data_IF_904752211838
#
_entry.id   IF_904752211838
#
_cell.length_a   1.000
_cell.length_b   1.000
_cell.length_c   1.000
_cell.angle_alpha   90.00
_cell.angle_beta   90.00
_cell.angle_gamma   90.00
#
_symmetry.space_group_name_H-M   'P 1'
#
loop_
_entity.id
_entity.type
_entity.pdbx_description
1 polymer ?
#
# COMPACT_ATOMS: atom_id res chain seq x y z
N UNK A 1 -15.14 -3.39 8.77
CA UNK A 1 -14.22 -4.71 9.48
C UNK A 1 -13.16 -4.88 8.48
N UNK A 2 -13.33 -5.20 6.91
CA UNK A 2 -11.50 -5.51 6.33
C UNK A 2 -10.80 -4.34 6.33
N UNK A 3 -11.19 -3.13 6.05
CA UNK A 3 -10.19 -2.40 6.66
C UNK A 3 -9.68 -1.90 8.25
N UNK A 4 -10.47 -2.01 8.93
CA UNK A 4 -9.55 -1.88 9.76
C UNK A 4 -9.10 -3.29 10.39
N UNK A 5 -8.96 -4.27 9.98
CA UNK A 5 -8.05 -5.29 10.10
C UNK A 5 -6.73 -5.21 9.20
N UNK A 6 -6.91 -4.90 7.81
CA UNK A 6 -5.81 -4.50 7.07
C UNK A 6 -5.52 -3.50 8.11
N UNK A 7 -5.22 -2.20 8.13
CA UNK A 7 -4.96 -1.08 9.11
C UNK A 7 -4.22 -1.66 10.72
N UNK A 8 -4.69 -3.33 10.79
CA UNK A 8 -3.67 -3.52 12.17
C UNK A 8 -2.80 -4.58 11.26
N UNK A 9 -3.33 -4.87 9.93
CA UNK A 9 -1.89 -5.76 9.37
C UNK A 9 -1.29 -4.97 9.23
N UNK A 10 -1.41 -3.82 8.75
CA UNK A 10 -0.31 -2.90 7.82
C UNK A 10 1.02 -2.35 9.75
N UNK A 11 0.72 -2.09 10.41
CA UNK A 11 1.00 -1.83 11.83
C UNK A 11 1.93 -3.00 12.00
N UNK A 12 1.27 -4.34 12.27
CA UNK A 12 1.68 -5.40 12.31
C UNK A 12 3.26 -5.55 11.40
N UNK A 13 3.19 -5.33 10.17
CA UNK A 13 3.92 -6.14 9.26
C UNK A 13 4.89 -5.11 9.20
N UNK A 14 4.91 -3.80 9.56
CA UNK A 14 5.84 -2.47 9.97
C UNK A 14 6.66 -2.63 11.22
N UNK A 15 5.57 -3.21 12.29
CA UNK A 15 6.34 -3.69 13.70
C UNK A 15 7.29 -5.08 13.04
N UNK A 16 6.95 -5.93 12.52
CA UNK A 16 7.81 -7.27 12.04
C UNK A 16 8.81 -6.69 11.50
N UNK A 17 8.96 -5.33 10.45
CA UNK A 17 10.21 -5.10 9.30
C UNK A 17 11.02 -4.48 9.53
N UNK A 18 10.69 -3.50 10.60
CA UNK A 18 11.67 -3.02 11.62
C UNK A 18 11.29 -2.60 12.57
N UNK A 19 12.89 -2.57 13.62
CA UNK A 19 12.86 -2.30 14.88
C UNK A 19 12.34 -1.18 15.56
N UNK A 20 11.82 -1.18 16.53
CA UNK A 20 11.32 -0.18 17.39
C UNK A 20 11.36 1.20 17.57
N UNK A 21 13.08 1.50 17.55
CA UNK A 21 14.07 2.63 17.48
C UNK A 21 13.86 2.79 16.32
N UNK A 22 13.57 2.64 15.14
CA UNK A 22 13.82 3.02 13.59
C UNK A 22 11.85 3.82 13.30
N UNK A 23 11.30 2.97 13.62
CA UNK A 23 9.62 3.24 14.03
C UNK A 23 9.87 4.57 14.47
N UNK A 24 10.18 4.86 15.84
CA UNK A 24 10.02 5.89 16.47
C UNK A 24 11.00 7.04 15.64
N UNK A 25 12.32 6.95 15.45
CA UNK A 25 12.81 8.11 14.77
C UNK A 25 12.39 8.16 13.15
N UNK A 26 11.75 7.62 12.59
CA UNK A 26 11.06 7.71 11.09
C UNK A 26 9.78 8.27 11.70
N UNK A 27 9.16 9.77 10.90
CA UNK A 27 8.57 10.46 11.28
C UNK A 27 7.47 9.78 9.76
N UNK A 28 7.71 9.19 8.90
CA UNK A 28 6.87 8.82 7.58
C UNK A 28 6.28 7.17 8.40
N UNK A 29 6.78 6.54 8.68
CA UNK A 29 6.29 5.46 9.87
C UNK A 29 5.73 5.51 10.49
N UNK A 30 5.48 6.61 11.08
CA UNK A 30 4.86 6.70 12.52
C UNK A 30 3.69 7.77 11.95
N UNK A 31 3.36 8.08 11.20
CA UNK A 31 2.66 8.81 10.50
C UNK A 31 1.71 7.89 9.86
N UNK A 32 2.38 6.61 8.71
CA UNK A 32 1.31 5.10 8.49
C UNK A 32 0.60 4.73 9.67
N UNK A 33 1.49 4.51 10.91
CA UNK A 33 0.95 3.89 11.95
C UNK A 33 -0.19 4.90 12.58
N UNK A 34 0.02 6.10 12.84
CA UNK A 34 -1.01 6.90 13.83
C UNK A 34 -2.58 6.80 12.43
N UNK A 35 -2.26 7.01 10.75
CA UNK A 35 -3.40 7.01 10.36
C UNK A 35 -4.02 5.63 10.08
N UNK A 36 -3.58 4.69 10.33
CA UNK A 36 -3.91 3.11 10.24
C UNK A 36 -4.79 3.22 12.04
N UNK A 37 -4.27 3.41 12.91
CA UNK A 37 -5.16 4.02 14.03
C UNK A 37 -6.55 4.69 14.13
N UNK A 38 -6.62 5.24 13.18
CA UNK A 38 -7.73 6.29 13.22
C UNK A 38 -9.32 5.54 13.67
N UNK A 39 -9.43 4.73 12.82
CA UNK A 39 -10.29 3.75 12.85
C UNK A 39 -10.36 2.71 13.77
N UNK A 40 -9.34 2.24 14.14
CA UNK A 40 -9.17 1.07 15.00
C UNK A 40 -9.70 1.33 16.44
N UNK A 41 -11.35 0.29 16.15
CA UNK A 41 -11.77 0.65 17.99
C UNK A 41 -10.31 -0.49 18.54
N UNK A 42 -10.09 -0.41 19.97
CA UNK A 42 -9.56 -0.99 20.33
C UNK A 42 -9.61 -2.79 20.64
N UNK A 43 -10.94 -2.98 19.56
CA UNK A 43 -11.61 -4.78 19.83
C UNK A 43 -10.24 -4.99 19.26
N UNK A 44 -9.34 -5.68 20.30
CA UNK A 44 -8.27 -6.50 20.25
C UNK A 44 -8.49 -8.10 20.08
N UNK A 45 -9.58 -8.25 18.95
CA UNK A 45 -10.15 -9.69 18.91
C UNK A 45 -10.80 -9.77 17.55
N UNK A 46 -9.95 -9.52 16.08
CA UNK A 46 -10.22 -10.05 14.53
C UNK A 46 -8.87 -10.38 14.51
N UNK A 47 -9.12 -11.56 14.55
CA UNK A 47 -8.14 -12.52 14.34
C UNK A 47 -7.74 -13.05 12.63
N UNK A 48 -8.76 -12.19 11.99
CA UNK A 48 -8.71 -12.75 10.70
C UNK A 48 -7.69 -11.94 9.90
N UNK A 49 -6.80 -13.15 9.39
CA UNK A 49 -5.61 -12.58 8.50
C UNK A 49 -6.42 -12.62 7.01
N UNK A 50 -6.48 -11.35 6.80
CA UNK A 50 -6.97 -11.18 5.53
C UNK A 50 -5.99 -11.63 4.24
N UNK A 51 -6.25 -12.01 3.58
CA UNK A 51 -5.63 -12.69 2.39
C UNK A 51 -5.19 -11.32 1.40
N UNK A 52 -4.57 -11.91 0.01
CA UNK A 52 -4.52 -11.25 -0.97
C UNK A 52 -5.36 -10.78 -1.48
N UNK A 53 -6.18 -12.31 -1.97
CA UNK A 53 -7.61 -12.02 -2.79
C UNK A 53 -8.64 -11.37 -2.36
N UNK A 54 -8.80 -11.03 -0.83
CA UNK A 54 -9.63 -10.20 -0.43
C UNK A 54 -10.06 -8.57 -0.40
N UNK A 55 -8.16 -8.36 -1.07
CA UNK A 55 -8.51 -6.71 -1.23
C UNK A 55 -8.99 -6.43 -2.15
N UNK A 56 -10.13 -5.56 -2.70
CA UNK A 56 -10.73 -4.91 -3.82
C UNK A 56 -10.25 -3.78 -3.96
N UNK A 57 -9.85 -3.36 -5.01
CA UNK A 57 -9.13 -2.42 -5.56
C UNK A 57 -9.65 -1.70 -6.75
N UNK A 58 -11.32 -2.06 -6.53
CA UNK A 58 -12.57 -0.98 -6.86
C UNK A 58 -11.84 0.47 -7.36
N UNK A 59 -11.91 0.59 -8.58
CA UNK A 59 -11.36 1.77 -9.00
C UNK A 59 -12.01 3.22 -7.61
N UNK A 60 -11.11 3.81 -7.16
CA UNK A 60 -11.91 5.22 -6.18
C UNK A 60 -12.03 5.98 -7.32
N UNK A 61 -13.48 6.55 -7.53
CA UNK A 61 -13.95 7.60 -8.25
C UNK A 61 -13.80 9.13 -7.38
N UNK A 62 -13.01 9.35 -7.54
CA UNK A 62 -12.57 10.58 -6.22
C UNK A 62 -13.36 11.80 -6.92
N UNK A 63 -14.17 12.31 -6.69
CA UNK A 63 -15.04 13.70 -6.64
C UNK A 63 -14.46 15.07 -5.98
N UNK A 64 -14.01 16.23 -7.01
CA UNK A 64 -13.88 17.25 -6.24
C UNK A 64 -15.20 17.16 -5.74
N UNK A 65 -15.03 17.97 -3.89
CA UNK A 65 -16.31 18.11 -3.14
C UNK A 65 -15.79 19.57 -3.27
N UNK A 66 -17.36 20.23 -3.05
CA UNK A 66 -17.71 21.98 -2.93
C UNK A 66 -18.14 21.88 -1.52
N UNK A 67 -18.42 21.46 -0.44
CA UNK A 67 -18.77 21.51 0.85
C UNK A 67 -17.89 21.48 1.68
N UNK A 68 -17.95 22.88 2.54
CA UNK A 68 -17.48 22.90 3.72
C UNK A 68 -18.22 21.82 5.02
N UNK A 69 -17.17 20.63 5.57
CA UNK A 69 -18.06 19.62 6.02
C UNK A 69 -17.78 20.16 7.57
N UNK A 70 -18.44 20.21 8.52
CA UNK A 70 -17.95 20.59 9.93
C UNK A 70 -16.91 19.08 10.47
N UNK A 71 -17.20 18.32 10.11
CA UNK A 71 -16.29 17.04 10.57
C UNK A 71 -15.66 16.35 9.33
N UNK A 72 -14.59 16.51 8.88
CA UNK A 72 -13.77 16.38 7.39
C UNK A 72 -13.72 15.19 7.24
N UNK A 73 -12.90 14.38 8.20
CA UNK A 73 -12.56 12.89 8.56
C UNK A 73 -13.43 12.13 8.72
N UNK A 74 -15.10 12.53 8.90
CA UNK A 74 -16.17 11.56 8.22
C UNK A 74 -17.00 11.80 7.26
N UNK A 75 -16.00 12.52 6.05
CA UNK A 75 -16.84 13.01 4.98
C UNK A 75 -16.83 11.51 3.85
N UNK A 76 -17.20 11.27 3.28
CA UNK A 76 -17.82 10.38 2.45
C UNK A 76 -16.35 10.37 1.14
N UNK A 77 -15.53 11.33 1.12
CA UNK A 77 -14.25 11.60 0.20
C UNK A 77 -13.08 10.93 0.94
N UNK A 78 -13.18 11.77 2.27
CA UNK A 78 -11.76 11.25 3.21
C UNK A 78 -12.08 9.38 3.27
N UNK A 79 -13.10 8.74 3.56
CA UNK A 79 -13.55 7.76 3.88
C UNK A 79 -12.71 6.73 2.96
N UNK A 80 -13.24 6.94 1.27
CA UNK A 80 -12.56 6.70 0.04
C UNK A 80 -11.38 6.81 0.17
N UNK A 81 -10.12 8.17 0.00
CA UNK A 81 -9.22 8.10 0.32
C UNK A 81 -8.38 7.32 0.91
N UNK A 82 -8.70 7.54 2.11
CA UNK A 82 -8.23 6.50 3.57
C UNK A 82 -8.51 4.82 2.81
N UNK A 83 -9.45 4.25 2.62
CA UNK A 83 -9.46 3.17 2.04
C UNK A 83 -8.65 2.46 1.09
N UNK A 84 -8.61 3.45 -0.11
CA UNK A 84 -7.46 3.11 -0.89
C UNK A 84 -5.96 3.48 -0.27
N UNK A 85 -5.71 4.36 0.24
CA UNK A 85 -4.78 4.41 0.93
C UNK A 85 -3.98 3.07 1.75
N UNK A 86 -5.01 2.69 3.09
CA UNK A 86 -4.77 1.33 3.85
C UNK A 86 -4.44 -0.01 2.36
N UNK A 87 -5.42 -0.27 1.35
CA UNK A 87 -5.44 -0.97 0.80
C UNK A 87 -4.12 -0.95 0.00
N UNK A 88 -3.98 -0.16 -0.83
CA UNK A 88 -2.48 0.25 -1.26
C UNK A 88 -1.07 -0.20 -0.49
N UNK A 89 -0.78 0.55 0.91
CA UNK A 89 0.07 0.30 1.99
C UNK A 89 0.04 -1.36 1.66
N UNK A 90 -1.36 -1.90 2.68
CA UNK A 90 -1.11 -3.02 3.28
C UNK A 90 -0.84 -4.35 1.62
N UNK A 91 -1.46 -3.91 0.23
CA UNK A 91 -1.00 -4.83 -0.87
C UNK A 91 0.38 -4.93 -1.00
N UNK A 92 0.83 -3.57 -0.96
CA UNK A 92 2.28 -3.82 -1.20
C UNK A 92 3.28 -4.50 -0.09
N UNK A 93 2.60 -4.41 0.98
CA UNK A 93 3.62 -4.81 2.56
C UNK A 93 3.54 -6.52 2.17
N UNK A 94 2.35 -7.18 1.51
CA UNK A 94 1.84 -8.25 1.78
C UNK A 94 2.52 -8.87 0.24
N UNK A 95 2.99 -8.10 -0.59
CA UNK A 95 3.62 -8.83 -1.62
C UNK A 95 5.15 -8.49 -1.64
N UNK A 96 5.69 -7.94 -0.49
CA UNK A 96 6.85 -7.83 -0.28
C UNK A 96 7.96 -6.67 -1.18
N UNK A 97 6.85 -5.75 -1.99
CA UNK A 97 7.00 -4.27 -2.57
C UNK A 97 7.47 -3.32 -1.55
N UNK A 98 8.58 -2.59 -2.05
CA UNK A 98 9.56 -1.77 -0.74
C UNK A 98 8.63 -0.21 -0.95
N UNK A 99 8.05 0.00 -0.47
CA UNK A 99 7.29 1.35 0.04
C UNK A 99 8.26 2.41 0.42
N UNK A 100 9.48 2.63 1.14
CA UNK A 100 10.11 3.05 1.64
C UNK A 100 11.56 3.26 0.58
N UNK A 101 12.37 4.27 1.13
CA UNK A 101 13.72 4.62 0.66
C UNK A 101 14.73 5.17 1.63
N UNK A 102 15.91 4.07 1.72
CA UNK A 102 16.39 4.60 2.76
C UNK A 102 17.41 5.67 2.53
N UNK A 103 17.84 6.62 3.13
CA UNK A 103 18.76 7.39 2.15
C UNK A 103 19.87 8.16 3.56
N UNK A 104 21.10 8.15 3.78
CA UNK A 104 21.82 8.17 4.69
C UNK A 104 21.17 7.83 6.13
N UNK A 105 20.93 6.81 6.04
CA UNK A 105 20.29 6.28 7.31
C UNK A 105 18.91 6.99 7.72
N UNK A 106 18.58 7.78 6.97
CA UNK A 106 17.04 7.66 6.95
C UNK A 106 15.75 7.08 6.30
N UNK A 107 15.09 6.57 6.63
CA UNK A 107 13.93 5.77 6.12
C UNK A 107 12.86 7.05 5.61
N UNK A 108 12.58 7.28 4.23
CA UNK A 108 11.57 7.64 3.62
C UNK A 108 10.56 7.68 2.69
N UNK A 109 9.15 7.97 3.06
CA UNK A 109 8.38 7.22 2.46
C UNK A 109 8.31 7.62 0.76
N UNK A 110 8.07 6.79 -0.33
CA UNK A 110 8.79 6.95 -1.47
C UNK A 110 7.41 7.76 -2.27
N UNK A 111 7.88 8.63 -3.14
CA UNK A 111 7.25 9.55 -4.37
C UNK A 111 6.33 8.34 -5.22
N UNK A 112 5.11 9.01 -5.86
CA UNK A 112 4.55 7.67 -6.63
C UNK A 112 5.57 7.24 -8.01
N UNK A 113 6.73 7.72 -8.62
CA UNK A 113 7.36 7.24 -9.49
C UNK A 113 8.41 5.89 -8.90
N UNK A 114 8.87 6.47 -7.69
CA UNK A 114 9.79 5.75 -7.06
C UNK A 114 8.62 4.61 -6.48
N UNK A 115 7.91 4.46 -6.06
CA UNK A 115 7.22 3.72 -5.74
C UNK A 115 6.32 2.87 -6.79
N UNK A 116 6.17 3.32 -8.02
CA UNK A 116 5.83 2.76 -9.48
C UNK A 116 7.39 1.69 -9.78
N UNK A 117 8.29 2.11 -10.11
CA UNK A 117 9.24 1.43 -9.83
C UNK A 117 9.84 0.22 -8.60
N UNK A 118 9.30 0.43 -7.74
CA UNK A 118 9.48 -0.33 -6.89
C UNK A 118 7.93 -1.61 -7.06
N UNK A 119 7.37 -1.63 -7.24
CA UNK A 119 6.45 -2.12 -7.69
C UNK A 119 6.97 -3.11 -9.12
N UNK A 120 7.67 -2.28 -10.12
CA UNK A 120 7.69 -3.43 -11.31
C UNK A 120 8.88 -4.29 -10.95
N UNK A 121 9.93 -3.38 -10.24
CA UNK A 121 11.01 -4.65 -9.72
C UNK A 121 10.24 -5.50 -8.97
N UNK A 122 9.54 -5.69 -8.02
CA UNK A 122 9.01 -6.50 -6.89
C UNK A 122 8.03 -7.46 -7.98
N UNK A 123 7.98 -7.06 -8.91
CA UNK A 123 7.20 -7.89 -10.07
C UNK A 123 8.17 -8.51 -10.77
N UNK A 124 9.14 -8.26 -11.02
CA UNK A 124 10.72 -8.42 -11.75
C UNK A 124 11.22 -9.89 -11.10
N UNK A 125 11.78 -9.71 -9.93
CA UNK A 125 11.89 -10.62 -8.65
C UNK A 125 11.35 -12.06 -8.39
N UNK A 126 9.98 -11.45 -8.09
CA UNK A 126 8.81 -12.66 -8.07
C UNK A 126 9.09 -13.76 -9.59
N UNK A 127 8.94 -12.93 -10.55
CA UNK A 127 9.43 -13.55 -12.06
C UNK A 127 10.40 -14.23 -11.88
N UNK A 128 11.43 -14.11 -11.35
CA UNK A 128 12.77 -14.24 -11.71
C UNK A 128 13.02 -15.70 -10.46
N UNK A 129 12.16 -15.20 -9.62
CA UNK A 129 12.41 -16.40 -8.84
C UNK A 129 11.49 -17.48 -8.88
N UNK A 130 10.43 -17.42 -9.70
CA UNK A 130 9.62 -18.64 -9.99
C UNK A 130 10.80 -19.21 -11.25
N UNK A 131 11.37 -18.13 -12.11
CA UNK A 131 11.94 -19.14 -13.36
C UNK A 131 13.57 -19.71 -12.74
N UNK A 132 13.59 -19.60 -11.31
CA UNK A 132 14.68 -20.53 -11.30
C UNK A 132 14.70 -21.41 -10.15
N UNK A 133 13.14 -21.62 -10.04
CA UNK A 133 12.96 -22.38 -9.23
C UNK A 133 12.99 -23.93 -10.22
N UNK A 134 11.88 -23.03 -11.76
CA UNK A 134 11.84 -23.73 -12.78
C UNK A 134 13.13 -24.39 -13.46
N UNK A 135 14.47 -23.64 -13.38
CA UNK A 135 15.44 -24.05 -13.48
C UNK A 135 15.90 -25.31 -12.43
N UNK A 136 16.45 -25.06 -11.56
CA UNK A 136 16.81 -25.54 -10.64
C UNK A 136 15.88 -27.14 -10.58
N UNK A 137 14.51 -27.21 -11.18
CA UNK A 137 14.50 -28.20 -11.23
C UNK A 137 14.59 -29.03 -12.68
N UNK A 138 14.40 -28.06 -13.49
CA UNK A 138 15.10 -28.99 -14.68
C UNK A 138 16.38 -29.33 -14.95
N UNK A 139 17.32 -28.97 -13.93
CA UNK A 139 18.75 -29.10 -14.03
C UNK A 139 19.00 -30.79 -12.93
N UNK A 140 17.53 -31.11 -12.15
CA UNK A 140 17.65 -32.23 -11.06
C UNK A 140 16.80 -32.85 -11.46
N UNK A 141 16.58 -33.54 -12.87
CA UNK A 141 15.83 -34.32 -13.36
C UNK A 141 15.13 -35.15 -11.97
N UNK A 142 15.68 -36.21 -11.70
CA UNK A 142 15.59 -37.09 -10.32
C UNK A 142 14.56 -36.74 -9.41
N UNK A 143 14.55 -35.19 -8.78
CA UNK A 143 13.83 -34.46 -7.80
C UNK A 143 12.23 -34.31 -8.44
N UNK A 144 11.20 -35.01 -7.83
CA UNK A 144 10.54 -34.73 -8.11
C UNK A 144 9.53 -33.32 -7.08
N UNK A 145 8.92 -32.42 -8.44
CA UNK A 145 8.84 -31.08 -7.25
C UNK A 145 7.50 -32.11 -6.40
N UNK A 146 7.97 -31.10 -5.21
CA UNK A 146 7.13 -31.82 -3.99
C UNK A 146 5.59 -31.03 -4.54
N UNK A 147 4.22 -31.96 -3.59
CA UNK A 147 3.47 -31.52 -4.09
C UNK A 147 2.95 -30.29 -3.43
N UNK A 148 3.64 -29.44 -2.43
CA UNK A 148 3.46 -28.38 -2.08
C UNK A 148 3.71 -26.93 -3.05
N UNK A 149 4.12 -27.15 -3.90
CA UNK A 149 4.71 -26.62 -5.08
C UNK A 149 3.69 -26.21 -6.25
N UNK A 150 2.74 -26.95 -5.84
CA UNK A 150 1.53 -26.92 -6.95
C UNK A 150 0.18 -26.60 -5.97
N UNK A 151 -0.34 -27.32 -4.96
CA UNK A 151 -0.94 -26.88 -3.82
C UNK A 151 -0.41 -25.14 -3.55
N UNK A 152 0.62 -24.85 -2.55
CA UNK A 152 0.30 -24.02 -2.14
C UNK A 152 1.84 -22.62 -2.76
N UNK A 153 2.35 -22.90 -3.18
CA UNK A 153 3.56 -22.06 -4.05
C UNK A 153 2.53 -21.32 -5.36
N UNK A 154 2.23 -21.67 -6.50
CA UNK A 154 1.74 -21.15 -7.81
C UNK A 154 0.73 -20.47 -7.52
N UNK A 155 -0.39 -21.24 -6.71
CA UNK A 155 -1.28 -20.24 -5.98
C UNK A 155 -1.12 -18.77 -5.47
N UNK A 156 0.01 -19.05 -4.64
CA UNK A 156 0.01 -17.78 -4.15
C UNK A 156 0.79 -17.29 -5.01
N UNK A 157 1.86 -17.36 -5.86
CA UNK A 157 2.92 -16.61 -6.85
C UNK A 157 1.26 -16.11 -7.97
N UNK A 158 0.58 -16.74 -8.66
CA UNK A 158 -0.29 -16.37 -9.08
C UNK A 158 -1.25 -14.66 -8.22
N UNK A 159 -2.14 -15.20 -7.30
CA UNK A 159 -2.24 -13.98 -6.14
C UNK A 159 -1.28 -12.91 -6.45
N UNK A 160 -0.03 -13.31 -5.39
CA UNK A 160 0.97 -12.48 -6.04
C UNK A 160 1.11 -10.86 -7.26
N UNK A 161 1.11 -11.47 -8.24
CA UNK A 161 1.41 -11.12 -9.46
C UNK A 161 -0.24 -10.25 -9.60
N UNK A 162 -1.27 -10.86 -9.59
CA UNK A 162 -2.65 -10.49 -10.19
C UNK A 162 -2.69 -9.54 -8.97
N UNK A 163 -2.17 -9.32 -8.01
CA UNK A 163 -2.41 -8.11 -6.70
C UNK A 163 -1.31 -6.69 -7.37
N UNK A 164 0.07 -7.30 -7.72
CA UNK A 164 1.29 -6.08 -8.23
C UNK A 164 0.36 -5.64 -9.39
N UNK A 165 -0.45 -6.45 -10.54
CA UNK A 165 -0.83 -5.60 -11.57
C UNK A 165 -2.08 -4.85 -11.15
N UNK A 166 -2.94 -4.82 -10.80
CA UNK A 166 -3.94 -4.27 -9.85
C UNK A 166 -3.37 -2.70 -8.95
N UNK A 167 -2.28 -3.22 -8.20
CA UNK A 167 -1.87 -1.70 -7.70
C UNK A 167 -1.19 -1.07 -8.64
N UNK A 168 -0.84 -0.93 -9.78
CA UNK A 168 0.56 -1.14 -10.84
C UNK A 168 -1.01 0.25 -11.73
N UNK A 169 -1.58 -0.59 -12.01
CA UNK A 169 -2.80 -0.30 -13.07
C UNK A 169 -3.66 1.14 -12.05
N UNK A 170 -4.28 0.87 -10.97
CA UNK A 170 -4.69 1.53 -10.35
C UNK A 170 -4.06 2.75 -9.86
N UNK A 171 -2.59 2.62 -9.72
CA UNK A 171 -2.04 4.49 -9.38
C UNK A 171 -2.03 4.93 -11.11
N UNK A 172 -1.62 4.08 -11.86
CA UNK A 172 -1.67 4.82 -13.04
C UNK A 172 -2.60 5.38 -13.43
N UNK A 173 -3.75 4.76 -13.42
CA UNK A 173 -5.46 5.69 -13.34
C UNK A 173 -5.29 6.52 -12.76
N UNK A 174 -4.79 6.84 -11.51
CA UNK A 174 -5.53 8.11 -10.52
C UNK A 174 -4.20 9.15 -11.15
N UNK A 175 -2.77 9.00 -11.45
CA UNK A 175 -1.86 9.50 -12.34
C UNK A 175 -2.64 10.26 -13.75
N UNK A 176 -3.38 9.38 -14.79
CA UNK A 176 -3.56 9.63 -15.82
C UNK A 176 -5.35 10.63 -15.82
N UNK A 177 -6.00 10.57 -14.93
CA UNK A 177 -6.97 11.54 -13.75
C UNK A 177 -6.49 12.92 -13.53
N UNK A 178 -5.15 12.64 -13.56
CA UNK A 178 -4.55 13.85 -12.65
C UNK A 178 -4.83 14.23 -11.71
N UNK A 179 -5.24 12.80 -10.36
CA UNK A 179 -5.36 12.91 -9.26
C UNK A 179 -4.30 13.22 -8.44
N UNK A 180 -2.91 12.39 -8.80
CA UNK A 180 -1.69 12.38 -8.07
C UNK A 180 -0.65 12.66 -9.03
N UNK A 181 -1.10 13.80 -9.61
CA UNK A 181 -0.04 14.34 -10.72
C UNK A 181 0.51 15.33 -10.20
N UNK A 182 0.22 15.77 -9.09
CA UNK A 182 0.95 17.23 -8.32
C UNK A 182 1.35 16.74 -7.17
N UNK A 183 1.49 15.40 -6.94
CA UNK A 183 1.53 15.18 -5.58
C UNK A 183 2.69 14.04 -5.05
N UNK A 184 3.58 14.43 -4.42
CA UNK A 184 4.99 13.27 -4.24
C UNK A 184 4.42 12.09 -3.91
N UNK A 185 3.98 11.80 -2.92
CA UNK A 185 3.69 10.09 -2.50
C UNK A 185 2.01 9.74 -1.80
N UNK A 186 1.85 9.10 -2.23
CA UNK A 186 0.59 8.69 -1.28
C UNK A 186 -0.26 8.99 -0.03
N UNK A 187 0.49 9.68 1.06
CA UNK A 187 0.01 10.33 2.27
C UNK A 187 -0.68 11.68 1.57
N UNK A 188 -0.82 12.05 0.62
CA UNK A 188 -1.29 13.53 0.08
C UNK A 188 -2.46 13.15 -0.30
N UNK A 189 -3.02 12.07 -0.30
CA UNK A 189 -4.67 11.62 -0.50
C UNK A 189 -4.83 11.57 1.06
N UNK A 190 -4.19 11.74 2.19
CA UNK A 190 -4.61 11.67 3.35
C UNK A 190 -4.53 12.75 4.20
N UNK A 191 -3.26 13.07 4.54
CA UNK A 191 -2.63 14.06 4.99
C UNK A 191 -3.40 15.38 4.80
N UNK A 192 -3.50 15.75 3.88
CA UNK A 192 -4.27 16.90 3.76
C UNK A 192 -5.79 17.14 5.14
N UNK A 193 -6.40 16.17 5.26
CA UNK A 193 -7.31 16.26 6.30
C UNK A 193 -7.12 15.95 7.41
N UNK A 194 -5.46 15.89 8.00
CA UNK A 194 -5.00 15.65 9.40
C UNK A 194 -4.61 17.26 9.79
N UNK A 195 -4.12 18.08 8.65
CA UNK A 195 -3.58 19.32 8.84
C UNK A 195 -4.92 20.44 9.18
N UNK A 196 -4.82 21.21 9.87
CA UNK A 196 -5.93 22.41 10.08
C UNK A 196 -6.05 23.37 9.00
N UNK A 197 -4.45 23.46 8.26
CA UNK A 197 -4.73 24.50 7.39
C UNK A 197 -4.98 23.45 5.88
N UNK A 198 -5.92 22.98 5.73
CA UNK A 198 -6.88 22.05 4.17
C UNK A 198 -6.70 23.39 3.43
N UNK A 199 -7.42 24.35 3.62
CA UNK A 199 -7.13 25.41 3.39
C UNK A 199 -6.00 26.32 2.00
N UNK A 200 -5.57 25.84 2.27
CA UNK A 200 -3.52 26.53 2.27
C UNK A 200 -2.96 24.99 1.11
N UNK A 201 -3.43 23.95 1.79
CA UNK A 201 -2.56 22.39 0.56
C UNK A 201 -3.98 22.49 -0.33
N UNK A 202 -5.41 22.74 -0.48
CA UNK A 202 -5.89 22.50 -1.41
C UNK A 202 -5.68 23.92 -2.36
N UNK A 203 -4.98 25.49 -1.65
CA UNK A 203 -5.04 26.79 -2.71
C UNK A 203 -3.67 26.31 -3.26
N UNK A 204 -2.32 25.23 -3.20
CA UNK A 204 -1.46 25.10 -3.48
C UNK A 204 -1.64 23.98 -4.39
N UNK A 205 -2.64 23.36 -4.48
CA UNK A 205 -3.03 22.18 -5.83
C UNK A 205 -3.70 23.09 -6.38
N UNK A 206 -4.59 24.20 -6.13
CA UNK A 206 -5.15 25.05 -7.18
C UNK A 206 -4.81 25.68 -7.59
N UNK A 207 -3.23 26.40 -7.10
CA UNK A 207 -2.45 27.64 -8.11
C UNK A 207 -2.34 27.54 -9.09
N UNK A 208 -1.84 26.12 -9.68
CA UNK A 208 -1.09 25.31 -10.31
C UNK A 208 -1.95 24.78 -12.13
N UNK A 209 -3.23 24.93 -11.83
CA UNK A 209 -3.78 24.72 -12.49
C UNK A 209 -3.95 26.46 -13.22
#
# INVERSE_FOLDING_TARGET
MEITNMSSGIIKLLNEKYNKNVIQDCLDITQIISICNLYNNNDNNSSTSISLNDIDFSSPVFKKTSKKNSNILESKEFKKKYSFFVKIIFACLKTNVEIFDIVNESIIFKNIYALLKSIELAKKKLIMEHIEILKNHHRSIAQKIDESYFDDYIPGFIAKNKVIDKILETIKKLIKEGIVNNTDNLFTLVLPYFYTYTKYIEEYNEKMD
#
